data_IF_524413754321
#
_entry.id   IF_524413754321
#
_cell.length_a   1.000
_cell.length_b   1.000
_cell.length_c   1.000
_cell.angle_alpha   90.00
_cell.angle_beta   90.00
_cell.angle_gamma   90.00
#
_symmetry.space_group_name_H-M   'P 1'
#
loop_
_entity.id
_entity.type
_entity.pdbx_description
1 polymer ?
#
# COMPACT_ATOMS: atom_id res chain seq x y z
N UNK A 1 -16.34 -17.28 -0.36
CA UNK A 1 -17.48 -16.52 -1.60
C UNK A 1 -16.86 -15.59 -1.49
N UNK A 2 -15.62 -15.00 -1.65
CA UNK A 2 -15.06 -13.21 -1.68
C UNK A 2 -15.59 -12.51 -2.95
N UNK A 3 -16.23 -13.33 -4.25
CA UNK A 3 -16.71 -12.34 -4.74
C UNK A 3 -18.44 -11.53 -4.59
N UNK A 4 -19.16 -12.40 -4.22
CA UNK A 4 -20.48 -11.45 -3.52
C UNK A 4 -19.65 -10.72 -2.32
N UNK A 5 -18.86 -10.83 -1.33
CA UNK A 5 -18.55 -9.67 -0.65
C UNK A 5 -17.97 -8.44 -1.16
N UNK A 6 -17.43 -8.94 -2.47
CA UNK A 6 -16.42 -7.43 -2.89
C UNK A 6 -17.71 -6.77 -3.70
N UNK A 7 -19.06 -7.88 -4.09
CA UNK A 7 -19.89 -7.16 -5.35
C UNK A 7 -20.73 -6.14 -4.01
N UNK A 8 -20.88 -6.43 -3.05
CA UNK A 8 -21.39 -6.01 -1.98
C UNK A 8 -20.58 -4.04 -1.23
N UNK A 9 -19.23 -4.55 -1.37
CA UNK A 9 -18.51 -3.79 -0.31
C UNK A 9 -18.93 -2.53 -1.47
N UNK A 10 -18.63 -2.96 -3.22
CA UNK A 10 -18.68 -2.35 -4.37
C UNK A 10 -20.03 -1.44 -4.11
N UNK A 11 -21.09 -2.50 -4.45
CA UNK A 11 -22.65 -1.25 -4.22
C UNK A 11 -22.77 -0.45 -2.83
N UNK A 12 -22.23 -0.73 -2.11
CA UNK A 12 -22.59 0.30 -0.86
C UNK A 12 -21.23 1.58 -1.16
N UNK A 13 -20.19 1.05 -1.68
CA UNK A 13 -19.36 2.47 -2.18
C UNK A 13 -20.34 3.24 -3.19
N UNK A 14 -20.57 2.57 -4.15
CA UNK A 14 -21.47 3.31 -5.16
C UNK A 14 -22.67 4.18 -4.57
N UNK A 15 -23.26 3.65 -3.52
CA UNK A 15 -24.82 4.18 -2.99
C UNK A 15 -24.09 5.52 -2.57
N UNK A 16 -22.83 5.63 -1.38
CA UNK A 16 -22.00 6.42 -0.68
C UNK A 16 -21.81 7.70 -1.89
N UNK A 17 -21.28 7.12 -2.92
CA UNK A 17 -20.01 8.39 -3.33
C UNK A 17 -20.53 8.44 -4.88
N UNK A 18 -21.45 7.52 -6.06
CA UNK A 18 -21.77 7.31 -7.02
C UNK A 18 -20.39 6.57 -7.79
N UNK A 19 -19.67 6.74 -7.63
CA UNK A 19 -18.19 6.24 -7.97
C UNK A 19 -17.69 4.57 -8.57
N UNK A 20 -19.15 3.75 -8.28
CA UNK A 20 -18.72 2.69 -8.99
C UNK A 20 -19.78 2.11 -9.60
N UNK A 21 -19.93 2.65 -11.05
CA UNK A 21 -21.39 2.32 -11.51
C UNK A 21 -21.17 0.70 -11.76
N UNK A 22 -22.19 0.23 -12.16
CA UNK A 22 -22.41 -1.75 -12.79
C UNK A 22 -22.38 -1.22 -14.76
N UNK A 23 -21.00 -2.00 -14.97
CA UNK A 23 -20.76 -1.73 -16.54
C UNK A 23 -20.52 -2.91 -17.03
N UNK A 24 -21.79 -4.10 -17.80
CA UNK A 24 -21.42 -4.89 -18.16
C UNK A 24 -21.34 -5.93 -17.13
N UNK A 25 -22.35 -6.00 -16.38
CA UNK A 25 -22.24 -6.75 -14.92
C UNK A 25 -20.82 -6.80 -14.13
N UNK A 26 -19.95 -5.54 -13.54
CA UNK A 26 -18.76 -5.73 -13.13
C UNK A 26 -18.74 -3.87 -12.61
N UNK A 27 -18.83 -4.07 -11.32
CA UNK A 27 -18.29 -2.31 -10.67
C UNK A 27 -17.21 -2.09 -10.90
N UNK A 28 -17.22 -1.04 -11.61
CA UNK A 28 -15.65 -0.27 -11.71
C UNK A 28 -15.83 1.25 -11.67
N UNK A 29 -14.67 1.48 -11.23
CA UNK A 29 -14.37 2.63 -10.76
C UNK A 29 -14.26 3.98 -11.74
N UNK A 30 -15.54 4.93 -11.40
CA UNK A 30 -15.36 6.13 -12.73
C UNK A 30 -14.88 7.37 -12.09
N UNK A 31 -13.49 7.62 -12.77
CA UNK A 31 -12.99 8.85 -12.26
C UNK A 31 -13.65 10.11 -13.03
N UNK A 32 -14.66 9.84 -13.60
CA UNK A 32 -15.40 11.20 -13.95
C UNK A 32 -15.96 10.85 -12.84
N UNK A 33 -17.22 10.39 -12.80
CA UNK A 33 -17.80 10.53 -10.99
C UNK A 33 -17.29 10.82 -10.03
N UNK A 34 -15.85 10.46 -9.98
CA UNK A 34 -15.07 10.82 -8.95
C UNK A 34 -14.42 12.32 -9.11
N UNK A 35 -14.03 12.51 -10.09
CA UNK A 35 -14.01 14.29 -10.30
C UNK A 35 -14.81 14.95 -9.88
N UNK A 36 -16.44 15.25 -9.81
CA UNK A 36 -17.37 15.30 -9.77
C UNK A 36 -17.87 15.67 -8.32
N UNK A 37 -17.77 14.33 -7.84
CA UNK A 37 -17.44 14.15 -6.48
C UNK A 37 -16.81 15.15 -5.53
N UNK A 38 -15.24 14.76 -6.10
CA UNK A 38 -14.36 15.95 -5.16
C UNK A 38 -14.84 17.40 -5.67
N UNK A 39 -14.80 18.10 -6.84
CA UNK A 39 -15.21 19.45 -7.33
C UNK A 39 -17.09 19.72 -6.73
N UNK A 40 -17.53 19.15 -7.12
CA UNK A 40 -19.24 19.87 -6.73
C UNK A 40 -19.81 19.44 -5.31
N UNK A 41 -19.57 17.85 -4.99
CA UNK A 41 -19.99 17.68 -3.63
C UNK A 41 -19.67 18.00 -2.19
N UNK A 42 -17.74 17.31 -2.56
CA UNK A 42 -16.66 17.56 -1.39
C UNK A 42 -16.38 19.17 -1.25
N UNK A 43 -16.37 20.08 -2.25
CA UNK A 43 -15.97 21.28 -2.61
C UNK A 43 -14.05 21.01 -1.96
N UNK A 44 -13.25 20.26 -2.38
CA UNK A 44 -12.31 20.21 -2.32
C UNK A 44 -11.55 20.51 -3.10
N UNK A 45 -10.71 22.06 -3.22
CA UNK A 45 -10.16 22.92 -3.92
C UNK A 45 -8.21 22.07 -3.87
N UNK A 46 -7.76 22.50 -5.45
CA UNK A 46 -6.35 22.07 -5.28
C UNK A 46 -6.08 20.40 -5.25
N UNK A 47 -7.17 19.70 -5.61
CA UNK A 47 -7.03 18.27 -5.68
C UNK A 47 -5.81 17.40 -6.51
N UNK A 48 -5.15 16.69 -5.62
CA UNK A 48 -3.56 16.38 -6.33
C UNK A 48 -4.04 15.49 -8.21
N UNK A 49 -3.21 16.15 -8.81
CA UNK A 49 -3.82 15.94 -10.36
C UNK A 49 -2.04 15.20 -10.40
N UNK A 50 -2.23 13.73 -11.66
CA UNK A 50 -1.20 13.35 -12.77
C UNK A 50 -0.85 14.37 -13.87
N UNK A 51 0.57 13.91 -13.96
CA UNK A 51 0.75 15.14 -15.09
C UNK A 51 -0.57 14.85 -16.11
N UNK A 52 -0.89 13.89 -16.95
CA UNK A 52 -1.98 14.36 -17.83
C UNK A 52 -3.51 14.77 -17.51
N UNK A 53 -3.50 15.61 -16.27
CA UNK A 53 -4.31 16.34 -15.92
C UNK A 53 -5.55 15.65 -14.93
N UNK A 54 -5.43 13.99 -15.01
CA UNK A 54 -6.46 12.97 -14.52
C UNK A 54 -5.95 13.35 -12.60
N UNK A 55 -7.33 13.48 -11.66
CA UNK A 55 -6.92 13.43 -10.51
C UNK A 55 -6.30 11.69 -9.78
N UNK A 56 -5.50 11.96 -9.06
CA UNK A 56 -5.28 11.15 -8.50
C UNK A 56 -5.58 10.25 -7.29
N UNK A 57 -5.55 9.03 -7.69
CA UNK A 57 -6.37 7.94 -6.55
C UNK A 57 -5.62 6.87 -6.30
N UNK A 58 -4.17 7.17 -5.93
CA UNK A 58 -2.99 6.59 -5.20
C UNK A 58 -3.94 6.78 -3.49
N UNK A 59 -3.30 5.68 -3.16
CA UNK A 59 -3.62 5.16 -1.58
C UNK A 59 -2.96 6.66 -0.91
N UNK A 60 -1.63 7.37 -0.89
CA UNK A 60 -1.52 8.69 -0.35
C UNK A 60 -2.12 9.60 -0.41
N UNK A 61 -2.56 9.70 -1.69
CA UNK A 61 -3.56 11.12 -1.96
C UNK A 61 -4.45 10.46 -1.08
N UNK A 62 -5.50 9.62 -1.70
CA UNK A 62 -6.44 9.15 -0.47
C UNK A 62 -6.14 9.30 0.74
N UNK A 63 -5.15 9.04 1.35
CA UNK A 63 -4.96 9.03 2.98
C UNK A 63 -5.39 10.78 3.22
N UNK A 64 -4.78 11.68 2.58
CA UNK A 64 -4.61 13.13 3.17
C UNK A 64 -6.13 13.43 3.36
N UNK A 65 -7.15 12.75 2.42
CA UNK A 65 -8.65 13.41 2.85
C UNK A 65 -9.92 12.46 3.11
N UNK A 66 -9.04 11.42 4.13
CA UNK A 66 -9.55 10.32 4.79
C UNK A 66 -10.67 11.17 5.87
N UNK A 67 -10.48 12.51 6.02
CA UNK A 67 -11.39 13.33 6.99
C UNK A 67 -12.75 13.24 6.14
N UNK A 68 -12.84 12.74 5.00
CA UNK A 68 -14.61 12.73 4.23
C UNK A 68 -14.78 11.56 4.62
N UNK A 69 -15.60 10.89 4.54
CA UNK A 69 -16.09 9.92 4.84
C UNK A 69 -16.30 9.45 3.34
N UNK A 70 -16.61 9.91 2.33
CA UNK A 70 -16.74 9.28 0.81
C UNK A 70 -15.32 8.49 0.45
N UNK A 71 -14.66 9.42 0.23
CA UNK A 71 -12.91 9.37 0.18
C UNK A 71 -12.50 8.40 1.15
N UNK A 72 -12.46 8.00 2.62
CA UNK A 72 -12.41 7.12 2.88
C UNK A 72 -12.74 5.87 2.50
N UNK A 73 -14.56 5.41 2.21
CA UNK A 73 -14.99 4.43 1.47
C UNK A 73 -14.31 4.08 -0.19
N UNK A 74 -14.22 4.93 -0.88
CA UNK A 74 -13.56 4.98 -1.88
C UNK A 74 -11.91 4.27 -1.69
N UNK A 75 -11.21 4.64 -0.76
CA UNK A 75 -10.02 4.08 -0.41
C UNK A 75 -10.08 2.64 -0.10
N UNK A 76 -10.98 2.46 0.86
CA UNK A 76 -11.58 0.90 1.22
C UNK A 76 -11.84 0.20 0.11
N UNK A 77 -12.83 -0.05 -0.67
CA UNK A 77 -13.36 -0.01 -1.47
C UNK A 77 -12.20 -0.93 -3.04
N UNK A 78 -11.09 0.45 -3.02
CA UNK A 78 -10.32 0.28 -4.23
C UNK A 78 -8.81 -0.57 -3.61
N UNK A 79 -8.69 -0.63 -2.42
CA UNK A 79 -8.28 -1.56 -1.54
C UNK A 79 -8.33 -2.60 -1.25
N UNK A 80 -9.70 -3.08 -1.41
CA UNK A 80 -10.52 -4.44 -1.37
C UNK A 80 -10.00 -4.81 -2.91
N UNK A 81 -10.65 -4.10 -3.76
CA UNK A 81 -10.48 -4.59 -5.36
C UNK A 81 -9.17 -5.13 -5.38
N UNK A 82 -8.11 -4.32 -4.67
CA UNK A 82 -6.38 -4.49 -5.15
C UNK A 82 -6.44 -5.95 -4.66
N UNK A 83 -6.69 -6.85 -4.09
CA UNK A 83 -6.92 -7.36 -3.03
C UNK A 83 -7.42 -8.97 -4.04
N UNK A 84 -8.08 -8.49 -4.96
CA UNK A 84 -8.62 -9.66 -5.94
C UNK A 84 -7.47 -10.47 -6.49
N UNK A 85 -6.44 -9.67 -6.89
CA UNK A 85 -4.77 -10.36 -7.53
C UNK A 85 -4.90 -11.48 -6.91
N UNK A 86 -5.46 -11.85 -5.51
CA UNK A 86 -5.13 -13.16 -4.99
C UNK A 86 -5.61 -14.75 -5.24
N UNK A 87 -6.68 -14.32 -6.31
CA UNK A 87 -7.46 -14.89 -7.57
C UNK A 87 -7.04 -15.68 -7.94
N UNK A 88 -5.98 -15.13 -8.31
CA UNK A 88 -5.06 -15.28 -9.73
C UNK A 88 -3.59 -16.40 -9.71
N UNK A 89 -3.07 -16.02 -8.12
CA UNK A 89 -2.19 -16.37 -7.53
C UNK A 89 -1.36 -18.11 -8.51
N UNK A 90 -0.18 -17.98 -9.14
CA UNK A 90 0.37 -19.09 -9.66
C UNK A 90 0.46 -20.63 -8.92
N UNK A 91 -0.80 -21.11 -9.33
CA UNK A 91 -1.25 -22.78 -8.32
C UNK A 91 0.01 -23.47 -9.16
N UNK A 92 0.83 -24.18 -8.81
CA UNK A 92 1.68 -25.46 -9.33
C UNK A 92 0.40 -26.76 -8.93
N UNK A 93 -0.16 -27.03 -10.24
CA UNK A 93 -1.37 -28.40 -10.16
C UNK A 93 -0.68 -29.52 -9.31
N UNK A 94 0.71 -29.25 -9.46
CA UNK A 94 1.57 -31.34 -9.19
C UNK A 94 1.10 -31.25 -7.52
N UNK A 95 1.32 -30.08 -6.72
CA UNK A 95 1.97 -29.94 -5.43
C UNK A 95 0.84 -28.67 -4.84
N UNK A 96 -0.28 -28.65 -5.56
CA UNK A 96 -1.40 -27.31 -5.23
C UNK A 96 -0.60 -26.50 -4.55
N UNK A 97 0.36 -25.80 -4.73
CA UNK A 97 1.31 -24.20 -4.23
C UNK A 97 1.36 -23.68 -4.91
N UNK A 98 1.04 -22.50 -4.45
CA UNK A 98 1.31 -21.12 -4.84
C UNK A 98 3.17 -20.78 -5.30
N UNK A 99 3.71 -21.13 -6.48
CA UNK A 99 5.37 -20.78 -6.84
C UNK A 99 5.20 -18.82 -6.82
N UNK A 100 6.44 -18.79 -6.01
CA UNK A 100 7.11 -17.43 -6.59
C UNK A 100 8.49 -17.32 -7.05
N UNK A 101 8.19 -16.43 -7.72
CA UNK A 101 9.91 -16.24 -8.74
C UNK A 101 10.16 -14.75 -8.83
N UNK A 102 11.59 -14.64 -8.72
CA UNK A 102 12.07 -13.64 -8.53
C UNK A 102 13.08 -13.31 -9.72
N UNK A 103 12.81 -12.03 -10.46
CA UNK A 103 14.67 -11.98 -11.22
C UNK A 103 15.25 -11.26 -10.00
N UNK A 104 16.56 -12.29 -9.74
CA UNK A 104 17.66 -11.65 -8.96
C UNK A 104 18.22 -10.29 -9.95
N UNK A 105 18.60 -9.60 -9.17
CA UNK A 105 19.05 -7.74 -9.59
C UNK A 105 18.08 -7.64 -10.71
N UNK A 106 16.96 -7.76 -10.81
CA UNK A 106 16.06 -7.34 -11.73
C UNK A 106 15.49 -5.47 -11.86
N UNK A 107 15.63 -4.65 -10.46
CA UNK A 107 15.83 -3.77 -9.87
C UNK A 107 17.01 -2.76 -10.55
N UNK A 108 17.13 -1.99 -11.02
CA UNK A 108 18.33 -0.74 -11.54
C UNK A 108 19.04 -0.48 -10.22
N UNK A 109 18.70 -0.67 -8.44
CA UNK A 109 19.40 -1.02 -7.52
C UNK A 109 19.96 -2.19 -7.29
N UNK A 110 19.49 -3.56 -7.78
CA UNK A 110 20.28 -4.58 -7.64
C UNK A 110 19.22 -5.37 -6.73
N UNK A 111 17.90 -4.77 -6.26
CA UNK A 111 17.31 -5.63 -5.80
C UNK A 111 16.37 -6.48 -6.53
N UNK A 112 15.78 -7.82 -6.10
CA UNK A 112 15.25 -9.13 -6.57
C UNK A 112 14.01 -8.21 -6.87
N UNK A 113 13.31 -8.36 -8.05
CA UNK A 113 11.70 -8.38 -8.51
C UNK A 113 11.09 -8.48 -8.65
N UNK A 114 10.01 -9.35 -8.47
CA UNK A 114 8.91 -10.05 -8.47
C UNK A 114 8.54 -10.35 -9.95
N UNK A 115 8.82 -11.56 -10.38
CA UNK A 115 8.55 -11.55 -11.92
C UNK A 115 6.69 -11.33 -12.26
N UNK A 116 6.10 -11.46 -11.35
CA UNK A 116 5.02 -11.28 -11.77
C UNK A 116 3.94 -10.14 -10.34
N UNK A 117 3.03 -9.40 -10.83
CA UNK A 117 2.14 -8.72 -10.10
C UNK A 117 1.45 -9.58 -8.95
N UNK A 118 1.35 -10.91 -8.75
CA UNK A 118 0.88 -11.91 -8.34
C UNK A 118 1.83 -12.64 -7.31
N UNK A 119 2.47 -11.91 -6.83
CA UNK A 119 3.90 -12.50 -5.76
C UNK A 119 3.45 -12.31 -4.46
N UNK A 120 3.82 -13.94 -4.25
CA UNK A 120 3.01 -14.66 -2.51
C UNK A 120 3.63 -13.18 -1.71
N UNK A 121 4.93 -12.85 -1.26
CA UNK A 121 5.73 -12.04 -0.49
C UNK A 121 4.69 -10.77 -0.23
N UNK A 122 4.41 -10.44 -1.18
CA UNK A 122 3.68 -8.67 -1.70
C UNK A 122 2.29 -8.65 -0.88
N UNK A 123 1.58 -10.05 -0.79
CA UNK A 123 0.28 -10.26 -0.40
C UNK A 123 -0.18 -9.09 0.35
N UNK A 124 -1.06 -8.13 1.08
CA UNK A 124 -1.28 -7.92 2.40
C UNK A 124 -1.57 -8.36 3.43
N UNK A 125 -0.78 -7.66 4.58
CA UNK A 125 -0.59 -8.51 5.96
C UNK A 125 -1.90 -9.43 6.27
N UNK A 126 -3.02 -8.80 5.85
CA UNK A 126 -4.43 -9.61 6.90
C UNK A 126 -4.28 -11.30 5.49
N UNK A 127 -3.64 -11.25 4.74
CA UNK A 127 -3.48 -13.25 3.97
C UNK A 127 -2.37 -13.45 4.73
N UNK A 128 -1.51 -12.78 5.51
CA UNK A 128 -0.21 -13.67 6.20
C UNK A 128 -0.85 -14.89 7.01
N UNK A 129 -2.55 -14.96 7.59
CA UNK A 129 -2.38 -16.04 8.67
C UNK A 129 -2.80 -17.11 7.78
N UNK A 130 -3.52 -16.93 6.41
CA UNK A 130 -3.82 -17.96 5.21
C UNK A 130 -2.28 -18.74 4.80
N UNK A 131 -1.05 -18.25 5.14
CA UNK A 131 -0.22 -18.69 4.42
C UNK A 131 -0.20 -20.50 4.46
N UNK A 132 0.15 -21.29 4.55
CA UNK A 132 0.38 -22.66 5.42
C UNK A 132 1.47 -22.86 4.50
N UNK A 133 2.62 -23.25 5.95
CA UNK A 133 3.94 -23.49 5.04
C UNK A 133 3.84 -24.92 4.97
N UNK A 134 4.90 -25.26 4.26
CA UNK A 134 5.56 -26.81 3.96
C UNK A 134 5.85 -27.52 5.06
N UNK A 135 5.45 -28.75 5.58
CA UNK A 135 5.69 -29.62 6.96
C UNK A 135 5.04 -28.81 8.03
N UNK A 136 4.27 -27.60 7.75
CA UNK A 136 3.04 -28.00 9.11
C UNK A 136 4.28 -26.61 10.02
N UNK A 137 5.78 -26.27 9.33
CA UNK A 137 6.30 -25.71 10.31
C UNK A 137 6.10 -24.19 10.20
N UNK A 138 6.71 -23.56 11.59
CA UNK A 138 5.98 -21.69 11.27
C UNK A 138 6.97 -21.26 9.96
N UNK A 139 6.43 -20.37 9.88
CA UNK A 139 7.13 -19.44 8.66
C UNK A 139 7.18 -18.36 9.64
N UNK A 140 8.81 -17.92 9.78
CA UNK A 140 9.59 -17.14 10.23
C UNK A 140 9.43 -15.66 9.46
N UNK A 141 9.09 -14.95 9.19
CA UNK A 141 9.41 -13.35 8.35
C UNK A 141 10.16 -12.58 9.33
N UNK A 142 11.91 -12.38 8.90
CA UNK A 142 12.81 -11.27 9.93
C UNK A 142 13.28 -10.05 8.32
N UNK A 143 13.43 -8.81 9.31
CA UNK A 143 13.32 -8.02 8.53
C UNK A 143 14.40 -7.12 9.71
N UNK A 144 15.19 -6.55 8.63
CA UNK A 144 16.60 -6.11 9.53
C UNK A 144 16.00 -4.38 9.26
N UNK A 145 15.61 -3.99 10.55
CA UNK A 145 15.21 -2.08 10.86
C UNK A 145 16.37 -1.21 9.92
N UNK A 146 15.82 -0.68 9.08
CA UNK A 146 16.43 0.78 8.49
C UNK A 146 17.55 0.45 8.37
N UNK A 147 17.75 -0.83 7.40
CA UNK A 147 19.13 -1.80 6.80
C UNK A 147 19.98 -0.39 6.14
N UNK A 148 19.00 0.27 5.29
CA UNK A 148 19.63 1.39 4.37
C UNK A 148 20.73 2.41 5.08
N UNK A 149 19.81 2.83 6.11
CA UNK A 149 20.80 3.58 6.93
C UNK A 149 21.18 3.23 7.57
N UNK A 150 21.72 2.19 8.34
CA UNK A 150 22.73 2.06 9.67
C UNK A 150 23.89 1.51 8.37
N UNK A 151 23.80 0.81 6.97
CA UNK A 151 24.33 0.52 6.66
C UNK A 151 25.49 1.72 5.82
N UNK A 152 24.63 3.18 5.30
CA UNK A 152 25.11 4.38 4.65
C UNK A 152 25.69 4.61 6.30
N UNK A 153 25.82 4.93 7.45
CA UNK A 153 26.01 5.08 8.58
C UNK A 153 27.32 4.18 8.93
N UNK A 154 27.69 3.16 8.86
CA UNK A 154 28.69 2.47 8.60
C UNK A 154 29.82 2.96 8.13
N UNK A 155 29.70 2.89 6.75
CA UNK A 155 30.29 2.96 5.78
C UNK A 155 30.77 4.64 5.39
N UNK A 156 29.91 5.50 5.74
CA UNK A 156 30.40 7.18 5.91
C UNK A 156 31.16 7.27 7.13
N UNK A 157 30.98 6.34 8.26
CA UNK A 157 31.63 6.81 9.55
C UNK A 157 30.91 7.90 10.38
N UNK A 158 29.90 8.28 9.99
CA UNK A 158 29.10 9.36 10.62
C UNK A 158 28.50 9.03 11.76
N UNK A 159 29.36 9.44 12.38
CA UNK A 159 28.85 9.13 14.22
C UNK A 159 27.40 9.42 14.66
N UNK A 160 26.74 10.84 14.00
CA UNK A 160 25.91 10.96 14.53
C UNK A 160 24.34 10.53 13.78
N UNK A 161 25.05 9.81 12.50
CA UNK A 161 23.79 9.17 11.68
C UNK A 161 23.98 7.51 12.80
N UNK A 162 25.15 6.92 13.27
CA UNK A 162 25.07 5.92 13.87
C UNK A 162 24.31 6.19 15.43
N UNK A 163 24.42 7.30 16.16
CA UNK A 163 23.94 8.10 17.11
C UNK A 163 22.09 7.86 16.73
N UNK A 164 21.92 8.53 15.63
CA UNK A 164 20.68 8.91 15.71
C UNK A 164 19.80 7.02 15.21
N UNK A 165 20.52 6.21 14.87
CA UNK A 165 19.91 4.42 14.38
C UNK A 165 19.69 3.80 15.84
N UNK A 166 20.97 4.39 16.79
CA UNK A 166 20.86 3.80 17.98
C UNK A 166 19.56 4.44 19.07
N UNK A 167 19.34 5.78 18.60
CA UNK A 167 18.03 6.11 19.45
C UNK A 167 16.23 5.54 18.88
N UNK A 168 16.73 4.60 18.32
CA UNK A 168 15.26 3.45 17.74
C UNK A 168 14.70 3.98 16.16
N UNK A 169 14.68 5.51 16.00
CA UNK A 169 14.13 6.00 15.08
C UNK A 169 14.77 6.94 14.75
N UNK A 170 15.95 6.78 13.51
CA UNK A 170 16.35 7.90 12.91
C UNK A 170 16.22 8.95 11.93
N UNK A 171 15.22 8.47 11.36
CA UNK A 171 13.79 9.94 10.57
C UNK A 171 13.64 10.70 11.31
N UNK A 172 13.22 10.18 12.78
CA UNK A 172 12.11 11.33 13.87
C UNK A 172 13.83 12.12 14.05
N UNK A 173 14.62 11.43 14.51
CA UNK A 173 16.05 12.33 15.15
C UNK A 173 16.29 12.94 13.86
N UNK A 174 16.76 12.39 12.78
CA UNK A 174 17.16 13.30 12.19
C UNK A 174 16.02 15.00 11.79
N UNK A 175 15.14 14.38 11.50
CA UNK A 175 13.81 15.37 11.36
C UNK A 175 13.84 16.47 12.40
N UNK A 176 14.02 16.02 13.64
CA UNK A 176 13.90 16.82 14.91
C UNK A 176 15.71 17.81 15.05
N UNK A 177 16.83 17.31 14.26
CA UNK A 177 17.82 17.59 14.10
C UNK A 177 17.96 18.95 13.20
N UNK A 178 17.15 18.32 12.31
CA UNK A 178 16.68 19.73 11.15
C UNK A 178 15.88 20.60 11.28
N UNK A 179 15.40 20.70 12.17
CA UNK A 179 13.86 21.69 12.80
C UNK A 179 12.86 21.50 12.06
N UNK A 180 12.59 20.45 11.29
CA UNK A 180 11.46 19.94 10.53
C UNK A 180 9.87 19.60 11.26
N UNK A 181 10.48 18.94 12.37
CA UNK A 181 9.22 18.67 13.12
C UNK A 181 9.96 19.03 14.90
N UNK A 182 8.51 19.39 15.66
CA UNK A 182 9.03 19.45 16.71
C UNK A 182 9.89 18.45 17.45
N UNK A 183 11.02 19.07 18.69
CA UNK A 183 11.55 18.43 19.63
C UNK A 183 10.87 17.15 20.55
N UNK A 184 9.35 17.49 20.67
CA UNK A 184 8.25 16.76 21.31
C UNK A 184 7.66 15.51 20.43
N UNK A 185 7.93 15.72 18.99
CA UNK A 185 7.38 14.55 18.39
C UNK A 185 7.59 13.22 18.54
N UNK A 186 7.05 12.38 18.20
CA UNK A 186 6.90 11.22 18.22
C UNK A 186 6.57 10.19 17.21
N UNK A 187 6.85 9.11 16.96
CA UNK A 187 6.56 7.60 16.07
C UNK A 187 5.12 7.99 15.33
N UNK A 188 3.92 8.39 16.52
CA UNK A 188 2.79 8.31 16.50
C UNK A 188 2.22 9.80 16.17
N UNK A 189 2.79 11.04 16.13
CA UNK A 189 2.65 12.25 15.98
C UNK A 189 2.43 12.46 14.23
N UNK A 190 1.10 12.50 14.23
CA UNK A 190 0.49 13.18 12.79
C UNK A 190 1.38 14.02 11.94
#
# INVERSE_FOLDING_TARGET
NFDKVMDKVMERAHKITGCFPLIKGVRKFDHKAFRLLVDNKLRIDNWPTSPGGAYKVDRDTLRRFERYEQIKTIKEALNLRNSTKLKDLPIDPRDNRAKTYCSYFGAKTGRATPSTSRHMPNMPPCFTPFMIPRYKKPILKVDYEQQEFIIAAVLSGDKEMIKAYESGDPYLALGKAALVIPEAATKDHP
#
